data_IF_861026291204
#
_entry.id   IF_861026291204
#
_cell.length_a   1.000
_cell.length_b   1.000
_cell.length_c   1.000
_cell.angle_alpha   90.00
_cell.angle_beta   90.00
_cell.angle_gamma   90.00
#
_symmetry.space_group_name_H-M   'P 1'
#
loop_
_entity.id
_entity.type
_entity.pdbx_description
1 polymer ?
#
# COMPACT_ATOMS: atom_id res chain seq x y z
N UNK A 1 12.53 -58.57 -0.19
CA UNK A 1 13.29 -57.22 -0.28
C UNK A 1 12.97 -57.03 -1.27
N UNK A 2 12.61 -57.00 -2.71
CA UNK A 2 12.52 -56.00 -3.57
C UNK A 2 10.75 -55.48 -3.26
N UNK A 3 9.60 -56.08 -2.68
CA UNK A 3 8.80 -55.63 -2.83
C UNK A 3 8.59 -54.08 -2.38
N UNK A 4 9.37 -53.97 -0.72
CA UNK A 4 9.33 -53.14 0.06
C UNK A 4 9.66 -51.54 -0.50
N UNK A 5 10.91 -51.61 -1.91
CA UNK A 5 11.59 -50.54 -2.80
C UNK A 5 10.16 -49.84 -3.71
N UNK A 6 9.70 -50.92 -4.10
CA UNK A 6 8.43 -50.23 -4.72
C UNK A 6 7.62 -49.51 -4.65
N UNK A 7 6.79 -49.47 -3.31
CA UNK A 7 6.31 -48.94 -2.48
C UNK A 7 6.76 -47.38 -2.13
N UNK A 8 8.03 -47.31 -1.84
CA UNK A 8 8.50 -46.30 -1.51
C UNK A 8 8.89 -45.16 -2.70
N UNK A 9 9.31 -46.04 -3.44
CA UNK A 9 9.34 -45.40 -4.86
C UNK A 9 7.83 -44.77 -5.46
N UNK A 10 6.78 -45.59 -5.43
CA UNK A 10 5.32 -44.76 -6.18
C UNK A 10 4.72 -43.74 -4.59
N UNK A 11 5.12 -44.00 -3.76
CA UNK A 11 4.60 -42.71 -2.70
C UNK A 11 5.60 -41.39 -2.90
N UNK A 12 6.89 -41.82 -3.37
CA UNK A 12 7.67 -40.90 -3.44
C UNK A 12 7.26 -40.16 -4.60
N UNK A 13 7.08 -40.71 -6.08
CA UNK A 13 6.05 -40.17 -7.16
C UNK A 13 4.85 -39.60 -7.22
N UNK A 14 4.34 -39.62 -6.08
CA UNK A 14 2.68 -39.19 -5.68
C UNK A 14 3.40 -37.96 -4.86
N UNK A 15 4.06 -37.77 -4.41
CA UNK A 15 4.44 -36.55 -3.65
C UNK A 15 5.09 -35.63 -4.34
N UNK A 16 5.27 -36.12 -5.81
CA UNK A 16 6.37 -34.94 -7.29
C UNK A 16 4.98 -34.57 -7.97
N UNK A 17 3.86 -34.49 -7.36
CA UNK A 17 2.43 -34.57 -8.42
C UNK A 17 2.03 -33.37 -7.77
N UNK A 18 1.72 -32.86 -6.89
CA UNK A 18 0.99 -31.69 -6.00
C UNK A 18 1.70 -30.55 -6.00
N UNK A 19 2.86 -30.15 -6.92
CA UNK A 19 3.14 -28.77 -7.63
C UNK A 19 1.85 -28.62 -8.42
N UNK A 20 0.99 -27.97 -8.02
CA UNK A 20 0.08 -27.20 -8.43
C UNK A 20 0.63 -26.26 -8.49
N UNK A 21 1.46 -25.38 -9.83
CA UNK A 21 2.19 -23.94 -9.94
C UNK A 21 1.16 -23.12 -9.87
N UNK A 22 0.53 -21.97 -8.72
CA UNK A 22 -0.27 -21.09 -8.78
C UNK A 22 0.68 -20.01 -9.40
N UNK A 23 0.96 -20.19 -10.72
CA UNK A 23 1.57 -19.64 -11.43
C UNK A 23 1.45 -19.16 -12.78
N UNK A 24 0.32 -20.53 -13.45
CA UNK A 24 -0.35 -20.40 -14.50
C UNK A 24 -1.26 -19.92 -14.66
N UNK A 25 -1.70 -19.02 -13.88
CA UNK A 25 -2.80 -18.23 -14.47
C UNK A 25 -2.71 -16.65 -14.93
N UNK A 26 -2.04 -16.11 -14.60
CA UNK A 26 -1.27 -14.95 -15.15
C UNK A 26 -0.95 -14.69 -16.24
N UNK A 27 -1.01 -13.91 -17.21
CA UNK A 27 -0.82 -13.95 -18.28
C UNK A 27 1.26 -13.05 -17.93
N UNK A 28 1.61 -13.63 -19.45
CA UNK A 28 3.05 -13.06 -19.11
C UNK A 28 3.28 -11.26 -19.20
N UNK A 29 2.38 -10.92 -19.72
CA UNK A 29 2.55 -9.35 -19.75
C UNK A 29 1.68 -8.99 -18.28
N UNK A 30 0.99 -9.13 -17.50
CA UNK A 30 0.53 -8.99 -16.89
C UNK A 30 1.53 -9.48 -15.45
N UNK A 31 2.19 -10.08 -15.60
CA UNK A 31 3.40 -10.60 -14.73
C UNK A 31 4.59 -9.39 -15.17
N UNK A 32 4.96 -9.16 -16.17
CA UNK A 32 5.93 -8.15 -16.70
C UNK A 32 5.24 -6.99 -15.79
N UNK A 33 4.57 -6.57 -15.98
CA UNK A 33 3.15 -5.41 -15.91
C UNK A 33 3.78 -5.39 -14.05
N UNK A 34 3.55 -6.29 -13.35
CA UNK A 34 3.62 -6.31 -12.19
C UNK A 34 4.78 -6.18 -11.35
N UNK A 35 5.93 -6.95 -12.55
CA UNK A 35 7.16 -7.27 -12.11
C UNK A 35 8.33 -5.53 -12.19
N UNK A 36 7.70 -4.86 -13.16
CA UNK A 36 8.14 -3.70 -13.83
C UNK A 36 7.38 -2.39 -12.78
N UNK A 37 6.63 -2.40 -11.89
CA UNK A 37 6.08 -2.17 -11.09
C UNK A 37 6.29 -2.35 -9.63
N UNK A 38 7.01 -3.48 -9.33
CA UNK A 38 7.38 -3.75 -8.26
C UNK A 38 9.09 -2.73 -8.00
N UNK A 39 9.55 -2.78 -9.16
CA UNK A 39 11.07 -2.64 -8.92
C UNK A 39 10.90 -0.87 -9.70
N UNK A 40 10.15 -0.45 -10.18
CA UNK A 40 10.36 0.96 -10.49
C UNK A 40 9.71 1.82 -10.03
N UNK A 41 8.17 1.34 -9.45
CA UNK A 41 7.15 2.68 -9.18
C UNK A 41 8.12 3.13 -7.96
N UNK A 42 7.92 4.76 -8.58
CA UNK A 42 8.28 5.43 -7.17
C UNK A 42 7.52 5.73 -5.91
N UNK A 43 6.61 5.41 -5.70
CA UNK A 43 5.37 5.30 -4.62
C UNK A 43 6.13 4.15 -3.96
N UNK A 44 6.03 2.98 -4.46
CA UNK A 44 6.50 2.27 -3.52
C UNK A 44 8.15 2.32 -3.10
N UNK A 45 9.00 2.65 -4.27
CA UNK A 45 10.10 3.33 -3.44
C UNK A 45 10.48 4.29 -2.18
N UNK A 46 9.36 5.68 -2.53
CA UNK A 46 9.29 6.41 -0.85
C UNK A 46 9.32 5.71 -0.45
N UNK A 47 7.88 4.37 -0.26
CA UNK A 47 7.52 3.72 0.81
C UNK A 47 8.54 3.11 1.82
N UNK A 48 9.25 2.42 0.79
CA UNK A 48 10.46 1.50 1.30
C UNK A 48 11.48 2.50 2.10
N UNK A 49 11.97 3.40 1.67
CA UNK A 49 12.71 4.60 2.33
C UNK A 49 11.93 4.98 3.59
N UNK A 50 11.07 5.38 4.02
CA UNK A 50 9.97 5.56 4.98
C UNK A 50 9.96 4.40 6.02
N UNK A 51 10.57 3.01 5.23
CA UNK A 51 10.05 1.92 6.55
C UNK A 51 12.34 2.25 6.98
N UNK A 52 13.28 2.28 6.07
CA UNK A 52 14.43 2.27 6.28
C UNK A 52 14.46 4.16 7.66
N UNK A 53 13.41 4.95 7.30
CA UNK A 53 13.24 6.07 8.42
C UNK A 53 12.85 5.60 9.65
N UNK A 54 12.31 4.56 10.05
CA UNK A 54 11.27 4.03 10.91
C UNK A 54 12.34 2.66 11.53
N UNK A 55 13.18 2.39 11.25
CA UNK A 55 14.43 1.74 11.56
C UNK A 55 15.28 2.08 12.32
N UNK A 56 15.44 3.35 11.70
CA UNK A 56 15.94 4.42 12.94
C UNK A 56 15.68 4.65 14.23
N UNK A 57 14.80 4.45 14.79
CA UNK A 57 14.04 4.62 16.22
C UNK A 57 14.37 3.46 16.45
N UNK A 58 15.08 2.17 16.04
CA UNK A 58 16.03 1.31 17.04
C UNK A 58 17.10 1.71 17.89
N UNK A 59 18.07 2.35 16.98
CA UNK A 59 19.65 2.74 17.61
C UNK A 59 19.27 3.76 18.38
N UNK A 60 17.96 4.82 18.04
CA UNK A 60 17.66 5.76 18.88
C UNK A 60 17.00 5.69 20.39
N UNK A 61 16.20 4.33 20.37
CA UNK A 61 15.89 3.70 21.40
C UNK A 61 16.82 3.10 22.37
N UNK A 62 17.87 2.35 22.11
CA UNK A 62 19.43 2.24 22.25
C UNK A 62 20.30 2.88 22.86
N UNK A 63 20.11 4.03 22.11
CA UNK A 63 21.02 5.10 22.83
C UNK A 63 20.62 6.09 24.26
N UNK A 64 19.27 5.51 24.72
CA UNK A 64 18.98 5.90 26.05
C UNK A 64 19.43 4.31 27.27
N UNK A 65 20.30 4.06 26.38
CA UNK A 65 21.18 3.32 27.38
C UNK A 65 22.46 2.86 27.40
N UNK A 66 22.84 4.52 26.59
CA UNK A 66 24.49 4.59 26.36
C UNK A 66 24.75 5.81 27.31
N UNK A 67 25.99 6.14 27.13
CA UNK A 67 26.93 6.88 28.37
C UNK A 67 26.37 8.41 26.83
N UNK A 68 26.15 9.06 27.22
CA UNK A 68 26.34 10.81 27.14
C UNK A 68 27.55 11.55 27.20
N UNK A 69 28.23 11.61 26.36
CA UNK A 69 29.50 12.92 26.91
C UNK A 69 29.81 13.88 25.90
N UNK A 70 29.28 15.08 26.88
CA UNK A 70 29.22 16.45 26.68
C UNK A 70 30.67 17.39 26.20
N UNK A 71 31.36 17.76 25.78
CA UNK A 71 32.43 18.99 26.07
C UNK A 71 31.60 20.22 25.95
N UNK A 72 32.11 21.25 26.60
CA UNK A 72 31.43 22.77 26.73
C UNK A 72 32.51 23.75 27.26
N UNK A 73 32.24 24.53 26.72
CA UNK A 73 33.35 26.17 26.98
C UNK A 73 32.32 27.15 27.33
N UNK A 74 32.63 28.07 28.51
CA UNK A 74 31.84 28.68 28.96
C UNK A 74 32.84 29.98 29.20
N UNK A 75 32.69 31.15 28.63
CA UNK A 75 33.16 32.53 28.97
C UNK A 75 31.92 33.27 29.86
N UNK A 76 31.81 34.26 30.23
CA UNK A 76 31.34 35.43 31.16
C UNK A 76 32.37 35.89 31.64
N UNK A 77 31.46 37.40 32.07
CA UNK A 77 31.56 38.16 33.16
C UNK A 77 30.94 38.24 34.26
N UNK A 78 31.58 37.51 35.54
CA UNK A 78 31.12 37.33 36.58
C UNK A 78 31.09 38.52 37.51
N UNK A 79 30.16 39.48 38.20
CA UNK A 79 30.20 40.40 39.60
C UNK A 79 29.59 39.57 40.49
N UNK A 80 30.98 40.42 41.53
CA UNK A 80 30.72 39.24 42.39
C UNK A 80 31.27 39.62 43.99
N UNK A 81 29.78 40.22 44.66
CA UNK A 81 30.50 40.52 45.80
C UNK A 81 30.44 39.72 46.96
N UNK A 82 31.61 38.96 47.60
CA UNK A 82 32.07 37.94 48.30
C UNK A 82 32.72 38.60 49.77
N UNK A 83 32.08 38.60 51.30
CA UNK A 83 32.80 39.00 51.95
C UNK A 83 32.77 38.16 52.77
N UNK A 84 34.02 38.32 54.24
CA UNK A 84 34.19 36.57 55.10
C UNK A 84 35.08 37.23 55.84
N UNK A 85 34.84 36.94 57.02
CA UNK A 85 35.56 36.75 58.48
C UNK A 85 37.16 37.30 58.22
N UNK A 86 37.71 36.97 56.91
CA UNK A 86 39.00 37.35 56.42
C UNK A 86 39.56 37.40 54.97
N UNK A 87 38.56 37.72 54.02
CA UNK A 87 38.47 37.94 53.06
C UNK A 87 37.28 38.78 52.23
N UNK A 88 38.10 39.72 51.44
CA UNK A 88 36.68 40.67 50.43
C UNK A 88 36.96 39.81 49.27
N UNK A 89 36.23 39.87 48.15
CA UNK A 89 36.31 39.70 47.10
C UNK A 89 34.99 40.21 46.38
N UNK A 90 35.50 41.34 45.78
CA UNK A 90 34.76 42.52 44.94
C UNK A 90 35.01 42.66 43.42
N UNK A 91 34.16 43.01 42.39
CA UNK A 91 34.43 43.39 41.19
C UNK A 91 33.81 42.65 40.35
N UNK A 92 34.09 42.94 39.19
CA UNK A 92 33.93 42.44 37.42
C UNK A 92 34.83 41.37 37.31
N UNK A 93 34.60 40.09 37.35
CA UNK A 93 36.47 39.70 36.69
C UNK A 93 35.47 38.64 35.40
N UNK A 94 36.68 38.07 34.61
CA UNK A 94 35.89 36.89 33.44
C UNK A 94 36.63 35.74 33.80
N UNK A 95 35.33 34.61 34.06
CA UNK A 95 35.43 33.31 34.41
C UNK A 95 35.39 32.79 32.88
N UNK A 96 36.03 31.65 32.98
CA UNK A 96 36.38 30.39 32.02
C UNK A 96 36.39 29.59 32.80
N UNK A 97 34.92 28.66 31.97
CA UNK A 97 34.70 26.93 32.44
C UNK A 97 34.41 26.35 31.13
N UNK A 98 35.60 25.03 31.21
CA UNK A 98 35.52 24.10 30.20
C UNK A 98 35.67 22.68 31.07
N UNK A 99 35.40 21.55 30.02
CA UNK A 99 35.27 20.28 30.71
C UNK A 99 34.53 19.71 29.61
N UNK A 100 34.99 18.27 30.38
CA UNK A 100 33.99 17.29 29.80
C UNK A 100 33.06 16.61 30.73
N UNK A 101 31.71 16.41 30.48
CA UNK A 101 30.97 15.87 31.27
C UNK A 101 30.31 14.18 30.47
N UNK A 102 30.52 13.13 31.69
CA UNK A 102 29.85 12.05 31.11
C UNK A 102 28.91 11.68 31.88
N UNK A 103 27.91 11.49 31.41
CA UNK A 103 26.47 11.08 31.68
C UNK A 103 25.84 9.60 31.70
N UNK A 104 25.68 8.67 32.55
CA UNK A 104 25.65 6.99 31.80
C UNK A 104 24.16 6.93 32.92
N UNK A 105 23.09 6.84 32.02
CA UNK A 105 21.71 5.94 32.66
C UNK A 105 21.87 4.87 32.81
N UNK A 106 21.59 4.43 34.70
CA UNK A 106 21.49 3.34 35.24
C UNK A 106 20.28 2.83 34.92
N UNK A 107 19.47 3.45 35.49
CA UNK A 107 17.89 2.96 35.37
C UNK A 107 17.08 4.19 35.80
N UNK A 108 16.16 4.20 34.77
CA UNK A 108 14.83 5.14 34.99
C UNK A 108 13.68 4.44 35.06
N UNK A 109 13.71 4.05 36.02
CA UNK A 109 11.81 3.26 36.27
C UNK A 109 11.86 2.28 35.03
N UNK A 110 12.37 2.06 33.99
CA UNK A 110 12.20 0.98 33.16
C UNK A 110 11.80 1.92 31.68
N UNK A 111 11.58 2.67 31.82
CA UNK A 111 11.28 4.50 30.77
C UNK A 111 11.97 3.39 29.29
N UNK A 112 13.56 3.34 29.48
CA UNK A 112 14.12 2.87 28.11
C UNK A 112 13.90 1.32 27.81
N UNK A 113 13.63 0.33 28.40
CA UNK A 113 13.10 -0.77 27.82
C UNK A 113 11.77 -0.52 27.63
N UNK A 114 11.07 0.24 28.31
CA UNK A 114 9.17 0.43 27.68
C UNK A 114 9.60 1.17 26.27
N UNK A 115 10.14 2.43 25.84
CA UNK A 115 10.87 3.12 24.79
C UNK A 115 11.50 1.94 23.22
N UNK A 116 12.38 0.89 24.26
CA UNK A 116 12.71 0.21 22.96
C UNK A 116 11.65 -0.84 22.81
N UNK A 117 10.92 -1.23 23.43
CA UNK A 117 9.99 -2.06 23.08
C UNK A 117 8.81 -1.67 22.53
N UNK A 118 8.37 -0.16 22.54
CA UNK A 118 7.73 0.62 21.76
C UNK A 118 8.30 0.88 19.96
N UNK A 119 9.47 0.96 20.03
CA UNK A 119 10.43 1.81 18.79
C UNK A 119 10.14 0.05 18.13
N UNK A 120 10.40 -0.98 18.58
CA UNK A 120 10.51 -2.40 17.70
C UNK A 120 9.20 -2.78 17.77
N UNK A 121 8.18 -1.94 18.03
CA UNK A 121 6.61 -2.64 17.37
C UNK A 121 6.30 -1.51 16.10
N UNK A 122 6.64 -0.15 16.47
CA UNK A 122 6.25 0.84 15.35
C UNK A 122 7.09 0.04 14.40
N UNK A 123 8.24 -0.19 14.35
CA UNK A 123 9.21 -0.65 13.36
C UNK A 123 8.26 -2.15 12.52
N UNK A 124 7.56 -2.91 13.66
CA UNK A 124 6.98 -3.81 12.71
C UNK A 124 5.14 -3.42 12.16
N UNK A 125 4.84 -2.38 12.70
CA UNK A 125 3.57 -1.67 11.84
C UNK A 125 4.10 -0.99 10.56
N UNK A 126 5.13 -0.27 10.17
CA UNK A 126 5.99 0.09 8.93
C UNK A 126 5.74 -1.08 8.35
N UNK A 127 6.46 -1.88 8.73
CA UNK A 127 6.48 -3.49 7.73
C UNK A 127 5.63 -3.98 7.26
N UNK A 128 4.10 -3.89 8.05
CA UNK A 128 3.06 -4.16 7.36
C UNK A 128 2.23 -3.28 6.52
N UNK A 129 2.83 -2.21 6.82
CA UNK A 129 2.07 -0.69 5.87
C UNK A 129 3.11 -1.16 4.48
N UNK A 130 4.16 -1.04 4.92
CA UNK A 130 4.95 -1.57 3.54
C UNK A 130 4.14 -2.59 2.52
N UNK A 131 3.84 -3.88 3.28
CA UNK A 131 3.07 -4.94 2.83
C UNK A 131 1.65 -4.34 2.01
N UNK A 132 1.09 -3.93 2.97
CA UNK A 132 -0.71 -3.13 2.60
C UNK A 132 0.10 -2.12 1.47
N UNK A 133 0.98 -1.43 1.15
CA UNK A 133 1.34 -0.65 0.01
C UNK A 133 1.76 -1.53 -0.94
N UNK A 134 2.38 -2.41 -0.91
CA UNK A 134 2.90 -3.05 -1.67
C UNK A 134 1.71 -4.04 -3.03
N UNK A 135 0.57 -4.48 -1.96
CA UNK A 135 -0.63 -4.92 -2.38
C UNK A 135 -1.55 -4.23 -3.21
N UNK A 136 -1.76 -2.64 -2.66
CA UNK A 136 -2.13 -1.50 -2.92
C UNK A 136 -1.45 -1.04 -4.27
N UNK A 137 -0.30 -0.91 -4.77
CA UNK A 137 0.34 -0.54 -5.95
C UNK A 137 -0.13 -2.07 -7.20
N UNK A 138 -0.02 -2.64 -6.45
CA UNK A 138 -0.29 -4.47 -7.33
C UNK A 138 -2.04 -4.14 -7.97
N UNK A 139 -2.87 -4.27 -6.75
CA UNK A 139 -3.98 -3.51 -7.23
C UNK A 139 -4.30 -2.52 -7.59
N UNK A 140 -3.48 -1.29 -7.86
CA UNK A 140 -3.95 -0.13 -8.82
C UNK A 140 -3.48 -0.39 -10.30
N UNK A 141 -2.35 -1.63 -10.17
CA UNK A 141 -1.63 -1.72 -11.41
C UNK A 141 -3.01 -3.20 -12.61
N UNK A 142 -3.59 -3.92 -11.48
CA UNK A 142 -4.21 -5.05 -12.31
C UNK A 142 -5.29 -4.08 -12.99
N UNK A 143 -6.46 -3.30 -12.21
CA UNK A 143 -7.47 -2.40 -12.33
C UNK A 143 -6.81 -1.26 -13.89
N UNK A 144 -5.85 -0.87 -13.85
CA UNK A 144 -5.12 -0.45 -14.85
C UNK A 144 -4.78 -1.54 -16.12
N UNK A 145 -4.70 -2.33 -15.62
CA UNK A 145 -4.16 -3.36 -17.01
C UNK A 145 -5.27 -3.82 -17.31
N UNK A 146 -6.65 -4.29 -16.26
CA UNK A 146 -8.19 -4.74 -16.72
C UNK A 146 -8.67 -3.41 -17.32
N UNK A 147 -8.64 -2.15 -16.82
CA UNK A 147 -9.69 -1.30 -17.86
C UNK A 147 -8.97 -0.74 -19.25
N UNK A 148 -8.08 -1.08 -19.36
CA UNK A 148 -7.22 -1.10 -20.50
C UNK A 148 -7.22 -2.23 -21.23
N UNK A 149 -7.23 -3.53 -20.91
CA UNK A 149 -8.18 -4.59 -21.99
C UNK A 149 -9.49 -4.53 -22.23
N UNK A 150 -10.18 -3.65 -21.19
CA UNK A 150 -11.62 -3.38 -21.43
C UNK A 150 -11.63 -2.67 -22.56
N UNK A 151 -11.24 -1.26 -22.38
CA UNK A 151 -11.32 -0.09 -23.63
C UNK A 151 -10.66 -0.54 -24.88
N UNK A 152 -9.34 -1.54 -24.72
CA UNK A 152 -8.80 -1.95 -26.14
C UNK A 152 -10.34 -3.06 -27.18
N UNK A 153 -11.14 -3.97 -26.29
CA UNK A 153 -12.13 -4.36 -26.92
C UNK A 153 -13.17 -3.06 -27.49
N UNK A 154 -13.62 -2.67 -26.43
CA UNK A 154 -14.92 -1.51 -26.83
C UNK A 154 -14.29 -0.49 -27.87
N UNK A 155 -12.89 0.33 -28.08
CA UNK A 155 -12.68 0.77 -29.62
C UNK A 155 -12.58 -0.58 -30.32
N UNK A 156 -12.39 -1.82 -30.39
CA UNK A 156 -12.70 -2.77 -31.68
C UNK A 156 -14.43 -3.08 -31.89
N UNK A 157 -15.13 -2.71 -31.19
CA UNK A 157 -16.25 -2.55 -30.58
C UNK A 157 -16.91 -1.99 -31.74
N UNK A 158 -16.28 -0.31 -31.51
CA UNK A 158 -16.44 0.69 -31.74
C UNK A 158 -16.33 0.67 -33.13
N UNK A 159 -14.94 0.05 -33.64
CA UNK A 159 -14.91 0.33 -35.43
C UNK A 159 -15.54 -0.73 -35.87
N UNK A 160 -16.03 -1.71 -35.83
CA UNK A 160 -17.06 -2.55 -36.02
C UNK A 160 -18.33 -2.18 -36.36
N UNK A 161 -18.60 -1.24 -35.19
CA UNK A 161 -20.49 -0.34 -35.79
C UNK A 161 -20.09 0.31 -36.66
N UNK A 162 -19.42 1.43 -36.51
CA UNK A 162 -18.93 2.45 -37.36
C UNK A 162 -18.68 2.05 -39.26
N UNK A 163 -18.81 0.65 -39.36
CA UNK A 163 -17.60 0.03 -40.14
C UNK A 163 -19.09 -0.56 -41.41
N UNK A 164 -20.12 -1.49 -40.29
CA UNK A 164 -21.44 -1.61 -40.09
C UNK A 164 -22.40 -0.70 -40.78
N UNK A 165 -22.15 0.39 -39.82
CA UNK A 165 -23.02 1.44 -40.37
C UNK A 165 -23.12 2.35 -41.87
N UNK A 166 -21.48 2.38 -42.21
CA UNK A 166 -20.95 3.19 -42.80
C UNK A 166 -21.63 1.84 -44.25
N UNK A 167 -21.67 0.82 -44.10
CA UNK A 167 -22.33 -0.34 -45.07
C UNK A 167 -23.75 0.13 -45.82
N UNK A 168 -24.40 0.08 -44.40
CA UNK A 168 -26.20 0.42 -43.65
C UNK A 168 -26.60 1.80 -44.56
N UNK A 169 -25.48 2.95 -44.29
CA UNK A 169 -25.84 3.83 -45.03
C UNK A 169 -25.77 3.88 -46.48
N UNK A 170 -24.82 3.39 -47.01
CA UNK A 170 -24.66 2.71 -48.34
C UNK A 170 -25.68 2.00 -48.95
N UNK A 171 -26.37 1.35 -48.50
CA UNK A 171 -27.25 0.34 -48.82
C UNK A 171 -28.34 1.58 -48.68
N UNK A 172 -28.27 2.25 -47.81
CA UNK A 172 -30.15 2.84 -47.29
C UNK A 172 -30.13 3.82 -48.85
N UNK A 173 -28.73 4.39 -49.32
CA UNK A 173 -28.55 5.47 -50.17
C UNK A 173 -28.92 4.96 -51.56
N UNK A 174 -28.79 3.68 -52.06
CA UNK A 174 -28.69 2.86 -53.20
C UNK A 174 -30.25 2.90 -53.26
N UNK A 175 -31.06 2.31 -52.24
CA UNK A 175 -32.02 2.31 -51.94
C UNK A 175 -33.48 3.27 -52.19
N UNK A 176 -32.92 4.70 -51.90
CA UNK A 176 -33.16 5.67 -51.84
C UNK A 176 -33.24 6.04 -53.67
N UNK A 177 -32.28 5.65 -54.40
CA UNK A 177 -31.90 6.26 -55.64
C UNK A 177 -32.92 5.82 -56.37
N UNK A 178 -33.39 4.35 -55.79
CA UNK A 178 -34.75 3.75 -56.75
C UNK A 178 -35.76 3.77 -56.07
N UNK A 179 -35.77 4.45 -55.41
CA UNK A 179 -37.29 5.15 -54.59
C UNK A 179 -37.92 3.72 -53.50
N UNK A 180 -36.99 3.18 -52.70
CA UNK A 180 -37.77 1.72 -52.35
C UNK A 180 -37.92 2.09 -50.65
N UNK A 181 -37.32 3.41 -50.53
CA UNK A 181 -36.73 3.61 -48.95
C UNK A 181 -37.26 5.45 -49.09
N UNK A 182 -37.37 5.89 -47.89
CA UNK A 182 -37.70 7.46 -47.61
C UNK A 182 -36.67 7.96 -47.81
N UNK A 183 -36.36 9.54 -47.45
CA UNK A 183 -35.68 10.53 -47.30
C UNK A 183 -35.33 10.46 -45.64
N UNK A 184 -36.01 10.32 -44.64
CA UNK A 184 -36.20 9.91 -43.43
C UNK A 184 -35.51 8.64 -43.42
N UNK A 185 -35.36 7.64 -43.76
CA UNK A 185 -34.77 6.03 -43.60
C UNK A 185 -33.31 6.71 -43.66
N UNK A 186 -32.92 7.25 -44.21
CA UNK A 186 -31.21 7.95 -44.87
C UNK A 186 -30.75 8.14 -43.88
N UNK A 187 -31.66 9.41 -43.55
CA UNK A 187 -31.08 10.66 -42.14
C UNK A 187 -31.32 9.87 -41.31
N UNK A 188 -31.83 8.77 -41.01
CA UNK A 188 -31.95 7.83 -39.45
C UNK A 188 -30.10 7.35 -39.82
N UNK A 189 -29.96 6.42 -40.64
CA UNK A 189 -28.71 5.71 -41.22
C UNK A 189 -27.25 7.30 -40.93
N UNK A 190 -27.83 7.87 -41.60
CA UNK A 190 -26.59 8.78 -41.62
C UNK A 190 -26.01 9.19 -39.91
N UNK A 191 -27.60 9.75 -39.50
CA UNK A 191 -27.09 9.72 -37.54
C UNK A 191 -26.71 8.85 -36.82
N UNK A 192 -27.29 7.81 -37.31
CA UNK A 192 -26.50 7.21 -36.01
C UNK A 192 -24.75 6.48 -36.87
N UNK A 193 -24.59 6.59 -37.87
CA UNK A 193 -22.94 6.36 -38.14
C UNK A 193 -22.46 7.83 -37.65
N UNK A 194 -23.08 9.15 -37.67
CA UNK A 194 -22.31 10.04 -37.21
C UNK A 194 -21.93 9.96 -35.69
N UNK A 195 -23.09 9.41 -35.28
CA UNK A 195 -23.21 9.26 -33.45
C UNK A 195 -21.80 8.00 -33.18
N UNK A 196 -21.94 7.20 -33.95
CA UNK A 196 -21.35 5.99 -33.63
C UNK A 196 -19.60 6.54 -34.01
N UNK A 197 -19.49 7.44 -35.53
CA UNK A 197 -18.01 8.17 -35.33
C UNK A 197 -17.83 8.63 -34.24
N UNK A 198 -18.57 9.51 -33.55
CA UNK A 198 -18.17 10.21 -32.23
C UNK A 198 -17.95 9.28 -30.94
N UNK A 199 -18.35 8.60 -30.95
CA UNK A 199 -18.54 7.13 -29.76
C UNK A 199 -17.01 6.81 -29.80
N UNK A 200 -16.41 6.60 -31.02
CA UNK A 200 -15.11 5.54 -31.70
C UNK A 200 -14.10 6.36 -31.46
N UNK A 201 -13.82 8.19 -31.66
CA UNK A 201 -13.40 9.10 -31.24
C UNK A 201 -13.39 9.41 -29.86
N UNK A 202 -14.23 9.35 -29.04
CA UNK A 202 -13.88 9.25 -27.75
C UNK A 202 -13.54 8.07 -26.97
N UNK A 203 -13.83 6.80 -27.52
CA UNK A 203 -13.28 5.45 -27.00
C UNK A 203 -11.96 5.63 -27.24
N UNK A 204 -11.11 5.87 -28.38
CA UNK A 204 -10.00 6.18 -28.92
C UNK A 204 -8.73 7.27 -28.02
N UNK A 205 -9.84 8.49 -27.67
CA UNK A 205 -8.75 9.03 -26.65
C UNK A 205 -8.91 9.02 -25.63
N UNK A 206 -10.02 7.98 -24.68
CA UNK A 206 -10.16 7.17 -23.41
C UNK A 206 -9.16 6.39 -23.30
N UNK A 207 -9.04 5.30 -24.77
CA UNK A 207 -7.73 4.62 -24.66
C UNK A 207 -6.41 5.29 -24.30
N UNK A 208 -5.83 6.54 -25.07
CA UNK A 208 -4.94 7.36 -25.23
C UNK A 208 -4.48 7.61 -23.72
N UNK A 209 -5.21 8.56 -22.77
CA UNK A 209 -5.21 8.40 -21.76
C UNK A 209 -4.89 7.04 -20.56
N UNK A 210 -5.58 5.89 -20.96
CA UNK A 210 -5.56 4.71 -20.44
C UNK A 210 -4.31 4.12 -20.23
N UNK A 211 -3.27 4.23 -21.70
CA UNK A 211 -2.14 3.59 -22.03
C UNK A 211 -1.25 4.74 -21.33
N UNK A 212 -1.40 6.17 -21.36
CA UNK A 212 -0.54 7.36 -20.47
C UNK A 212 -0.53 7.08 -18.93
N UNK A 213 -1.53 6.72 -18.82
CA UNK A 213 -1.89 6.48 -16.99
C UNK A 213 -1.35 4.71 -16.60
N UNK A 214 -1.13 3.80 -17.50
CA UNK A 214 -0.35 2.41 -17.43
C UNK A 214 1.16 2.81 -17.50
N UNK A 215 1.74 3.29 -18.49
CA UNK A 215 3.10 3.89 -18.85
C UNK A 215 3.75 4.65 -17.14
N UNK A 216 3.12 5.23 -16.54
CA UNK A 216 3.17 6.32 -15.23
C UNK A 216 3.17 5.15 -14.04
N UNK A 217 2.25 4.40 -14.57
CA UNK A 217 2.13 3.79 -12.97
C UNK A 217 2.88 2.07 -13.14
N UNK A 218 3.23 1.61 -14.52
CA UNK A 218 4.27 0.98 -14.35
C UNK A 218 5.61 0.62 -14.97
N UNK A 219 5.84 1.78 -15.58
CA UNK A 219 6.83 2.34 -16.41
C UNK A 219 7.27 1.60 -17.86
N UNK A 220 6.40 1.14 -18.29
CA UNK A 220 6.38 0.26 -19.29
C UNK A 220 5.53 0.23 -20.46
N UNK A 221 5.88 0.55 -21.43
CA UNK A 221 4.46 0.50 -22.34
C UNK A 221 3.35 -1.14 -22.60
N UNK A 222 1.93 -0.84 -22.35
CA UNK A 222 1.29 -1.49 -22.76
C UNK A 222 1.71 -2.47 -24.18
N UNK A 223 1.36 -3.83 -24.35
CA UNK A 223 1.33 -3.92 -25.74
C UNK A 223 -0.31 -4.99 -25.76
N UNK A 224 -0.17 -5.64 -25.32
CA UNK A 224 -2.05 -5.89 -25.89
C UNK A 224 -2.67 -7.10 -24.40
N UNK A 225 -3.02 -6.25 -23.71
CA UNK A 225 -3.45 -6.61 -22.21
C UNK A 225 -5.01 -7.05 -22.69
N UNK A 226 -4.88 -8.58 -22.32
CA UNK A 226 -6.12 -9.48 -22.26
C UNK A 226 -6.82 -10.37 -20.89
N UNK A 227 -7.67 -9.97 -20.99
CA UNK A 227 -8.62 -10.70 -20.07
C UNK A 227 -7.99 -12.19 -20.10
N UNK A 228 -8.33 -13.26 -18.83
CA UNK A 228 -8.22 -14.37 -18.58
C UNK A 228 -9.19 -14.73 -17.46
N UNK A 229 -9.23 -16.13 -16.77
CA UNK A 229 -10.33 -16.47 -16.48
C UNK A 229 -10.01 -17.97 -15.83
N UNK A 230 -8.83 -18.76 -15.98
CA UNK A 230 -8.22 -19.60 -14.90
C UNK A 230 -7.92 -19.27 -14.09
N UNK A 231 -8.98 -18.63 -13.15
CA UNK A 231 -8.60 -18.30 -12.07
C UNK A 231 -8.37 -19.37 -11.06
N UNK A 232 -7.56 -19.53 -10.14
CA UNK A 232 -7.22 -20.63 -8.95
C UNK A 232 -9.08 -20.66 -8.15
N UNK A 233 -9.46 -21.70 -7.93
CA UNK A 233 -10.71 -21.73 -7.14
C UNK A 233 -10.50 -21.28 -5.75
N UNK A 234 -11.43 -20.55 -5.05
CA UNK A 234 -11.76 -19.44 -3.89
C UNK A 234 -12.39 -21.03 -2.79
N UNK A 235 -11.90 -22.00 -2.68
CA UNK A 235 -12.18 -22.98 -2.01
C UNK A 235 -12.61 -22.68 -0.51
N UNK A 236 -13.66 -21.64 -0.18
CA UNK A 236 -14.32 -22.04 1.09
C UNK A 236 -15.53 -20.85 0.80
N UNK A 237 -16.45 -20.98 2.35
CA UNK A 237 -17.13 -20.01 2.73
C UNK A 237 -17.22 -19.08 2.63
N UNK A 238 -18.12 -17.65 2.36
CA UNK A 238 -17.90 -16.62 2.55
C UNK A 238 -17.15 -16.22 4.14
N UNK A 239 -17.91 -16.71 5.08
CA UNK A 239 -17.56 -16.38 6.42
C UNK A 239 -16.08 -17.13 7.03
N UNK A 240 -16.07 -18.22 6.76
CA UNK A 240 -14.31 -18.69 6.44
C UNK A 240 -13.35 -17.74 5.85
N UNK A 241 -13.70 -17.05 4.18
CA UNK A 241 -12.91 -16.40 4.18
C UNK A 241 -12.93 -15.11 4.57
N UNK A 242 -13.59 -14.73 5.63
CA UNK A 242 -13.81 -13.37 6.47
C UNK A 242 -12.84 -13.70 7.31
N UNK A 243 -12.90 -14.53 7.95
CA UNK A 243 -12.39 -14.73 9.07
C UNK A 243 -10.73 -15.17 8.96
N UNK A 244 -10.36 -15.54 8.14
CA UNK A 244 -9.14 -15.27 7.30
C UNK A 244 -8.25 -13.93 6.82
N UNK A 245 -9.72 -13.59 6.14
CA UNK A 245 -8.66 -11.86 5.66
C UNK A 245 -8.64 -11.10 7.34
N UNK A 246 -9.33 -11.04 7.91
CA UNK A 246 -9.17 -10.67 9.64
C UNK A 246 -7.69 -10.94 10.08
N UNK A 247 -7.44 -12.38 9.98
CA UNK A 247 -6.32 -12.81 10.72
C UNK A 247 -4.81 -12.50 9.66
N UNK A 248 -5.02 -12.08 8.82
CA UNK A 248 -4.03 -11.58 7.77
C UNK A 248 -3.91 -10.29 6.89
N UNK A 249 -4.83 -10.03 7.18
CA UNK A 249 -4.83 -8.48 6.40
C UNK A 249 -3.67 -7.75 6.54
N UNK A 250 -2.96 -6.87 6.27
CA UNK A 250 -1.54 -5.99 6.44
C UNK A 250 -1.98 -5.13 7.29
N UNK A 251 -3.30 -4.51 6.94
CA UNK A 251 -3.71 -2.48 7.03
C UNK A 251 -4.17 -3.10 9.48
N UNK A 252 -4.71 -4.64 9.14
CA UNK A 252 -5.08 -4.72 10.42
C UNK A 252 -3.82 -4.83 11.28
N UNK A 253 -3.02 -5.91 10.75
CA UNK A 253 -1.65 -6.31 11.44
C UNK A 253 -0.77 -4.95 11.94
N UNK A 254 -0.69 -4.19 11.27
CA UNK A 254 -0.05 -2.88 10.91
C UNK A 254 -0.21 -2.00 12.49
N UNK A 255 -1.86 -2.24 12.33
CA UNK A 255 -2.51 -1.27 13.33
C UNK A 255 -2.64 -2.22 14.66
N UNK A 256 -2.48 -3.49 14.49
CA UNK A 256 -2.17 -4.18 16.08
C UNK A 256 -1.14 -3.85 17.03
N UNK A 257 0.10 -3.99 16.27
CA UNK A 257 1.59 -3.31 16.12
C UNK A 257 1.27 -2.01 16.64
N UNK A 258 1.08 -1.09 16.21
CA UNK A 258 0.74 -0.13 16.86
C UNK A 258 0.23 0.36 17.80
N UNK A 259 -0.88 -0.31 18.51
CA UNK A 259 -1.68 -0.78 19.21
C UNK A 259 -0.71 -1.18 20.75
N UNK A 260 0.04 -2.01 20.28
CA UNK A 260 1.19 -2.46 21.40
C UNK A 260 2.23 -1.18 21.29
N UNK A 261 2.66 -1.16 20.62
CA UNK A 261 3.75 0.20 20.77
C UNK A 261 3.07 1.33 21.76
N UNK A 262 2.37 1.77 21.39
CA UNK A 262 1.37 3.08 21.83
C UNK A 262 1.02 1.96 23.52
N UNK A 263 0.81 1.24 23.92
CA UNK A 263 0.46 0.18 25.38
C UNK A 263 2.29 0.32 25.71
N UNK A 264 3.28 0.39 25.20
CA UNK A 264 4.73 0.41 25.57
C UNK A 264 4.89 1.84 25.96
N UNK A 265 4.43 3.31 25.07
CA UNK A 265 4.82 4.52 25.42
C UNK A 265 3.79 4.76 26.45
N UNK A 266 2.32 4.64 26.87
CA UNK A 266 1.93 4.44 28.03
C UNK A 266 2.85 3.75 29.68
N UNK A 267 3.35 2.68 29.33
CA UNK A 267 4.01 2.40 30.49
C UNK A 267 5.82 2.98 30.44
N UNK A 268 6.30 3.32 29.29
CA UNK A 268 7.17 4.30 29.25
C UNK A 268 7.07 5.74 30.56
N UNK A 269 5.92 6.26 29.95
CA UNK A 269 5.37 6.96 30.94
C UNK A 269 4.59 7.16 31.95
N UNK A 270 4.42 6.01 32.60
CA UNK A 270 4.17 5.75 34.46
C UNK A 270 6.03 5.67 34.69
N UNK A 271 7.08 5.36 33.89
CA UNK A 271 8.33 5.16 33.98
C UNK A 271 8.78 6.53 34.84
N UNK A 272 8.24 8.03 34.58
CA UNK A 272 8.88 8.77 34.92
C UNK A 272 8.15 9.36 35.87
N UNK A 273 7.16 8.78 36.79
CA UNK A 273 6.83 8.99 38.38
C UNK A 273 8.19 8.21 38.64
N UNK A 274 8.50 7.12 38.62
CA UNK A 274 9.64 6.22 39.37
C UNK A 274 11.02 7.15 39.48
N UNK A 275 11.82 6.60 40.75
CA UNK A 275 13.53 7.07 40.78
C UNK A 275 13.79 6.75 39.47
N UNK A 276 14.97 7.86 39.16
CA UNK A 276 16.45 7.40 37.95
C UNK A 276 17.25 7.70 38.51
N UNK A 277 18.47 6.57 37.99
CA UNK A 277 20.08 6.56 39.07
C UNK A 277 20.72 6.72 37.36
N UNK A 278 21.42 7.77 37.62
CA UNK A 278 22.49 8.40 36.92
C UNK A 278 24.01 8.08 37.74
N UNK A 279 25.37 7.53 36.78
CA UNK A 279 26.04 8.00 37.01
C UNK A 279 26.94 8.97 36.01
N UNK A 280 27.13 10.36 36.77
CA UNK A 280 27.64 11.15 36.27
C UNK A 280 29.68 11.55 36.56
N UNK A 281 29.99 11.77 35.72
CA UNK A 281 31.02 11.94 36.01
C UNK A 281 31.89 13.16 34.85
N UNK A 282 32.58 14.26 35.59
CA UNK A 282 32.65 15.78 34.76
C UNK A 282 34.46 15.34 35.29
N UNK A 283 35.30 16.47 34.22
CA UNK A 283 36.33 17.08 34.49
C UNK A 283 36.29 18.44 33.89
N UNK A 284 36.25 19.45 34.83
CA UNK A 284 36.39 20.67 34.77
C UNK A 284 37.37 21.62 35.02
N UNK A 285 37.79 22.37 34.30
CA UNK A 285 39.00 23.22 34.51
C UNK A 285 38.50 24.79 34.14
N UNK A 286 38.61 25.97 35.82
CA UNK A 286 37.98 27.16 36.09
C UNK A 286 38.79 27.85 35.86
N UNK A 287 38.87 29.36 34.99
CA UNK A 287 40.09 30.16 35.51
C UNK A 287 39.18 31.18 35.39
N UNK A 288 39.61 32.60 36.61
CA UNK A 288 39.14 33.49 37.21
C UNK A 288 38.11 33.14 38.17
N UNK A 289 37.67 32.05 38.75
CA UNK A 289 36.92 31.46 39.83
C UNK A 289 36.70 32.48 40.86
N UNK A 290 37.81 32.84 41.65
CA UNK A 290 37.79 33.35 42.79
C UNK A 290 38.71 34.64 42.36
N UNK A 291 39.85 34.81 41.85
CA UNK A 291 40.19 35.94 40.99
C UNK A 291 41.08 35.83 39.57
N UNK A 292 41.10 36.97 39.04
CA UNK A 292 41.25 37.02 37.40
C UNK A 292 42.55 35.96 37.37
N UNK A 293 44.04 35.73 37.87
CA UNK A 293 44.73 34.69 37.90
C UNK A 293 44.71 33.63 38.34
N UNK A 294 43.15 33.41 39.09
CA UNK A 294 42.89 31.97 39.67
C UNK A 294 42.77 30.94 38.51
N UNK A 295 43.36 29.89 38.94
CA UNK A 295 43.09 28.53 38.31
C UNK A 295 42.45 27.05 39.17
N UNK A 296 41.46 26.47 39.04
CA UNK A 296 41.02 25.10 39.52
C UNK A 296 40.51 23.99 38.80
N UNK A 297 41.19 22.76 38.91
CA UNK A 297 40.94 21.84 38.17
C UNK A 297 39.92 20.92 39.23
N UNK A 298 38.78 20.72 38.07
CA UNK A 298 38.04 19.47 39.38
C UNK A 298 37.41 18.56 38.54
N UNK A 299 37.70 16.80 39.08
CA UNK A 299 37.10 15.94 38.92
C UNK A 299 35.90 15.24 39.71
N UNK A 300 34.76 14.85 39.69
CA UNK A 300 33.95 14.43 39.60
C UNK A 300 33.49 13.28 39.74
N UNK A 301 32.89 12.34 40.32
CA UNK A 301 31.64 11.24 39.94
C UNK A 301 31.21 10.70 40.81
N UNK A 302 29.72 10.91 40.73
CA UNK A 302 28.49 10.75 41.55
C UNK A 302 27.33 9.42 40.90
N UNK A 303 27.32 8.82 41.96
CA UNK A 303 26.31 8.40 41.39
C UNK A 303 24.84 9.18 42.25
N UNK A 304 23.56 9.94 41.15
CA UNK A 304 22.66 10.25 41.31
C UNK A 304 21.16 9.77 41.14
N UNK A 305 20.70 10.43 42.41
CA UNK A 305 19.20 9.77 42.30
C UNK A 305 18.00 10.83 42.26
N UNK A 306 17.54 10.91 41.04
CA UNK A 306 16.80 11.94 40.89
C UNK A 306 15.44 11.11 41.44
N UNK A 307 14.55 11.46 41.92
CA UNK A 307 13.33 10.97 42.87
C UNK A 307 12.01 12.12 42.80
N UNK A 308 11.39 11.84 41.15
CA UNK A 308 9.95 13.23 40.91
C UNK A 308 8.54 12.99 42.14
N UNK A 309 9.04 14.30 42.86
CA UNK A 309 7.98 14.25 44.27
C UNK A 309 6.68 14.35 43.49
N UNK A 310 6.88 15.51 42.75
CA UNK A 310 5.13 16.43 42.46
C UNK A 310 6.18 17.27 40.85
N UNK A 311 4.96 17.21 40.11
CA UNK A 311 5.76 17.26 38.72
C UNK A 311 4.83 18.42 37.96
N UNK A 312 3.59 19.04 38.52
CA UNK A 312 2.83 19.71 38.44
C UNK A 312 1.22 19.19 37.79
N UNK A 313 1.63 18.20 37.89
CA UNK A 313 0.51 17.65 36.67
C UNK A 313 0.72 16.72 35.70
N UNK A 314 1.91 17.28 34.86
CA UNK A 314 2.24 17.17 33.53
C UNK A 314 2.32 15.57 33.23
N UNK A 315 2.86 14.86 33.86
CA UNK A 315 3.24 13.52 33.91
C UNK A 315 1.77 12.63 33.70
N UNK A 316 0.89 13.57 34.60
CA UNK A 316 -0.65 12.64 34.83
C UNK A 316 -1.23 12.83 33.32
N UNK A 317 -0.97 14.25 32.86
CA UNK A 317 -1.66 14.56 32.10
C UNK A 317 -1.44 13.94 30.50
N UNK A 318 -0.18 13.84 30.23
CA UNK A 318 0.48 12.85 29.04
C UNK A 318 0.24 11.32 28.76
N UNK A 319 0.02 11.00 30.66
CA UNK A 319 -0.51 9.61 30.24
C UNK A 319 -1.98 9.67 30.08
N UNK A 320 -2.88 10.43 30.65
CA UNK A 320 -4.00 10.64 30.12
C UNK A 320 -4.37 10.68 28.51
N UNK A 321 -3.63 11.48 27.67
CA UNK A 321 -3.23 12.16 26.49
C UNK A 321 -3.19 10.73 25.96
N UNK A 322 -2.09 9.94 25.71
CA UNK A 322 -1.58 8.88 25.38
C UNK A 322 -2.99 7.49 26.07
N UNK A 323 -3.09 7.26 26.79
CA UNK A 323 -4.05 6.27 26.65
C UNK A 323 -5.55 6.87 25.40
N UNK A 324 -5.76 8.21 25.55
CA UNK A 324 -6.99 8.50 24.74
C UNK A 324 -6.51 7.97 23.30
N UNK A 325 -5.03 8.35 23.28
CA UNK A 325 -4.85 7.57 21.82
C UNK A 325 -5.15 6.11 21.63
N UNK A 326 -4.35 5.42 22.79
CA UNK A 326 -4.82 3.79 22.81
C UNK A 326 -6.20 3.63 22.31
N UNK A 327 -7.13 4.18 22.83
CA UNK A 327 -8.48 4.21 23.17
C UNK A 327 -8.77 4.07 21.51
N UNK A 328 -8.19 5.41 20.82
CA UNK A 328 -8.64 5.46 19.36
C UNK A 328 -8.29 4.63 18.69
N UNK A 329 -6.53 4.29 19.12
CA UNK A 329 -6.82 3.07 18.30
C UNK A 329 -7.12 2.01 17.66
N UNK A 330 -8.19 1.46 19.09
CA UNK A 330 -8.46 0.41 19.14
C UNK A 330 -9.91 0.39 18.80
N UNK A 331 -10.65 1.63 18.46
CA UNK A 331 -11.47 1.43 18.30
C UNK A 331 -11.44 2.12 16.31
N UNK A 332 -10.02 2.52 15.98
CA UNK A 332 -9.96 2.45 14.16
C UNK A 332 -9.68 1.18 13.70
N UNK A 333 -8.95 0.02 14.38
CA UNK A 333 -9.06 -1.03 14.01
C UNK A 333 -10.59 -2.22 14.42
N UNK A 334 -11.19 -1.96 15.65
CA UNK A 334 -12.67 -2.31 15.00
C UNK A 334 -13.49 -1.97 13.45
N UNK A 335 -13.45 -0.41 13.16
CA UNK A 335 -13.70 0.21 11.66
C UNK A 335 -13.20 -0.33 10.84
N UNK A 336 -11.71 -0.59 11.00
CA UNK A 336 -10.81 -1.53 10.08
C UNK A 336 -11.59 -3.08 9.71
N UNK A 337 -11.97 -3.25 11.00
CA UNK A 337 -12.50 -4.75 10.75
C UNK A 337 -14.16 -4.73 10.23
N UNK A 338 -14.72 -3.80 10.20
CA UNK A 338 -16.16 -3.22 10.19
C UNK A 338 -15.86 -3.28 8.37
N UNK A 339 -15.00 -2.37 7.97
CA UNK A 339 -14.91 -1.95 6.64
C UNK A 339 -14.37 -3.26 5.56
N UNK A 340 -13.24 -3.99 6.38
CA UNK A 340 -12.78 -5.24 5.55
C UNK A 340 -13.79 -6.24 5.18
N UNK A 341 -14.79 -6.40 6.64
CA UNK A 341 -15.80 -7.40 6.06
C UNK A 341 -17.01 -6.82 5.05
N UNK A 342 -17.42 -5.75 5.13
CA UNK A 342 -18.34 -4.91 4.16
C UNK A 342 -17.43 -5.47 2.52
N UNK A 343 -16.10 -4.95 2.36
CA UNK A 343 -15.60 -5.09 1.44
C UNK A 343 -15.21 -6.27 0.83
N UNK A 344 -14.87 -7.91 1.48
CA UNK A 344 -14.56 -8.61 1.37
C UNK A 344 -15.98 -9.12 0.79
N UNK A 345 -17.20 -8.89 1.44
CA UNK A 345 -18.60 -9.26 1.32
C UNK A 345 -19.05 -8.66 -0.36
N UNK A 346 -18.77 -7.61 -0.38
CA UNK A 346 -19.36 -7.09 -1.55
C UNK A 346 -18.55 -7.53 -2.99
N UNK A 347 -17.03 -7.41 -2.64
CA UNK A 347 -15.95 -8.11 -3.50
C UNK A 347 -16.22 -9.79 -3.77
N UNK A 348 -16.44 -10.07 -3.20
CA UNK A 348 -17.19 -11.75 -3.07
C UNK A 348 -18.49 -11.40 -3.83
N UNK A 349 -19.87 -11.17 -3.33
CA UNK A 349 -20.90 -10.91 -3.96
C UNK A 349 -20.31 -10.37 -5.83
N UNK A 350 -19.78 -9.44 -6.34
CA UNK A 350 -19.59 -9.35 -7.11
C UNK A 350 -18.84 -10.32 -8.10
N UNK A 351 -17.90 -10.80 -7.17
CA UNK A 351 -16.99 -11.79 -7.96
C UNK A 351 -18.34 -12.89 -8.69
N UNK A 352 -19.15 -13.62 -7.71
CA UNK A 352 -20.00 -14.51 -8.03
C UNK A 352 -20.94 -13.97 -8.77
N UNK A 353 -21.50 -12.52 -8.38
CA UNK A 353 -22.78 -12.31 -9.52
C UNK A 353 -22.10 -12.11 -11.05
N UNK A 354 -20.81 -11.64 -11.64
CA UNK A 354 -20.12 -11.08 -12.47
C UNK A 354 -20.07 -12.48 -13.20
N UNK A 355 -19.85 -13.62 -12.48
CA UNK A 355 -19.81 -15.19 -13.31
C UNK A 355 -21.21 -15.60 -14.00
N UNK A 356 -21.92 -15.25 -13.14
CA UNK A 356 -23.49 -15.63 -13.81
C UNK A 356 -23.88 -14.57 -14.97
N UNK A 357 -23.25 -13.33 -14.82
CA UNK A 357 -23.38 -12.44 -16.03
C UNK A 357 -22.69 -12.57 -17.32
N UNK A 358 -21.64 -12.98 -17.21
CA UNK A 358 -20.56 -13.42 -18.28
C UNK A 358 -21.94 -14.53 -19.06
N UNK A 359 -22.21 -15.33 -18.48
CA UNK A 359 -22.57 -16.61 -19.05
C UNK A 359 -23.93 -16.13 -19.60
N UNK A 360 -24.52 -15.24 -18.78
CA UNK A 360 -25.87 -14.70 -19.29
C UNK A 360 -25.59 -13.82 -20.62
N UNK A 361 -24.47 -13.01 -20.73
CA UNK A 361 -24.42 -12.14 -21.68
C UNK A 361 -23.81 -12.98 -22.98
N UNK A 362 -23.20 -13.69 -22.61
CA UNK A 362 -22.83 -14.87 -23.30
C UNK A 362 -24.38 -15.29 -24.42
N UNK A 363 -25.14 -15.51 -23.99
CA UNK A 363 -26.27 -16.46 -24.43
C UNK A 363 -27.12 -15.17 -24.78
N UNK A 364 -27.21 -14.18 -24.30
CA UNK A 364 -27.48 -12.63 -25.12
C UNK A 364 -27.11 -12.16 -26.52
N UNK A 365 -26.02 -12.60 -26.85
CA UNK A 365 -25.25 -12.28 -27.80
C UNK A 365 -25.44 -12.91 -28.77
N UNK A 366 -25.03 -14.59 -28.63
CA UNK A 366 -26.28 -15.79 -29.91
C UNK A 366 -27.48 -15.35 -30.34
N UNK A 367 -28.49 -15.20 -28.80
CA UNK A 367 -29.64 -15.05 -29.49
C UNK A 367 -29.73 -13.28 -30.45
N UNK A 368 -29.29 -12.28 -29.85
CA UNK A 368 -29.19 -10.70 -30.54
C UNK A 368 -28.59 -11.50 -31.81
N UNK A 369 -27.42 -12.76 -32.45
CA UNK A 369 -26.73 -12.75 -33.48
C UNK A 369 -27.92 -12.96 -34.51
N UNK A 370 -28.83 -14.31 -34.10
CA UNK A 370 -29.85 -14.49 -34.25
C UNK A 370 -30.80 -14.15 -34.80
N UNK A 371 -31.44 -13.24 -34.50
CA UNK A 371 -32.26 -12.46 -34.27
C UNK A 371 -32.00 -11.43 -35.50
N UNK A 372 -31.03 -10.97 -35.36
CA UNK A 372 -30.22 -9.68 -36.74
C UNK A 372 -30.63 -10.37 -37.71
N UNK A 373 -29.87 -11.64 -37.37
CA UNK A 373 -29.66 -12.11 -38.86
C UNK A 373 -30.65 -12.65 -39.51
N UNK A 374 -32.04 -12.81 -38.80
CA UNK A 374 -33.86 -13.16 -38.96
C UNK A 374 -34.31 -12.09 -39.88
N UNK A 375 -33.80 -10.49 -39.15
CA UNK A 375 -34.24 -9.32 -39.81
C UNK A 375 -33.72 -8.98 -41.05
N UNK A 376 -32.30 -9.10 -40.92
CA UNK A 376 -31.81 -9.57 -42.30
C UNK A 376 -32.48 -10.00 -43.84
N UNK A 377 -33.44 -11.54 -43.04
CA UNK A 377 -33.42 -12.10 -44.04
C UNK A 377 -34.88 -11.62 -44.29
N UNK A 378 -35.74 -10.70 -43.49
CA UNK A 378 -37.03 -10.46 -43.34
C UNK A 378 -37.16 -9.23 -44.08
N UNK A 379 -35.99 -8.20 -44.23
CA UNK A 379 -36.10 -6.90 -45.25
C UNK A 379 -35.54 -7.36 -46.21
N UNK A 380 -34.80 -8.45 -46.61
CA UNK A 380 -34.67 -8.54 -48.03
C UNK A 380 -35.72 -9.44 -48.89
N UNK A 381 -36.59 -9.43 -48.06
CA UNK A 381 -38.12 -9.79 -48.59
C UNK A 381 -39.05 -8.78 -48.40
N UNK A 382 -38.80 -7.61 -48.18
CA UNK A 382 -39.42 -6.61 -48.04
C UNK A 382 -40.74 -6.55 -46.58
N UNK A 383 -40.39 -7.20 -45.52
CA UNK A 383 -41.10 -7.78 -44.69
C UNK A 383 -40.77 -7.03 -43.22
N UNK A 384 -39.76 -6.28 -43.36
CA UNK A 384 -38.76 -5.09 -42.44
C UNK A 384 -38.49 -4.13 -42.80
N UNK A 385 -38.14 -2.76 -41.90
CA UNK A 385 -37.24 -1.51 -42.25
C UNK A 385 -35.64 -1.84 -42.26
N UNK A 386 -35.42 -0.60 -42.60
CA UNK A 386 -33.54 -0.39 -42.26
C UNK A 386 -33.67 -0.04 -40.74
N UNK A 387 -34.66 0.33 -40.25
CA UNK A 387 -34.61 0.86 -38.76
C UNK A 387 -34.58 -0.30 -37.59
N UNK A 388 -35.56 -1.13 -37.87
CA UNK A 388 -35.66 -2.98 -37.12
C UNK A 388 -34.22 -3.62 -37.57
N UNK A 389 -33.18 -3.49 -38.27
CA UNK A 389 -31.97 -3.69 -38.53
C UNK A 389 -31.20 -3.17 -37.50
N UNK A 390 -31.30 -1.71 -38.11
CA UNK A 390 -30.10 -0.67 -37.14
C UNK A 390 -30.48 -0.70 -35.31
N UNK A 391 -31.55 -1.22 -35.48
CA UNK A 391 -31.81 -1.27 -33.74
C UNK A 391 -31.65 -2.46 -33.18
N UNK A 392 -31.65 -3.76 -33.69
CA UNK A 392 -31.10 -5.33 -33.66
C UNK A 392 -29.66 -4.89 -33.40
N UNK A 393 -28.73 -4.50 -34.47
CA UNK A 393 -27.54 -4.50 -34.35
C UNK A 393 -27.16 -3.09 -32.98
N UNK A 394 -27.72 -2.37 -32.86
CA UNK A 394 -27.37 -1.42 -31.34
C UNK A 394 -27.84 -2.63 -30.16
N UNK A 395 -29.08 -3.24 -30.44
CA UNK A 395 -29.08 -4.14 -28.91
C UNK A 395 -27.96 -5.28 -28.89
N UNK A 396 -27.05 -5.69 -30.26
CA UNK A 396 -25.83 -6.32 -30.25
C UNK A 396 -24.62 -6.07 -29.76
N UNK A 397 -24.24 -4.92 -30.29
CA UNK A 397 -23.27 -4.22 -29.60
C UNK A 397 -23.57 -4.07 -28.49
N UNK A 398 -24.85 -3.61 -27.59
CA UNK A 398 -24.62 -3.18 -26.11
C UNK A 398 -25.06 -4.45 -25.43
N UNK A 399 -24.81 -5.59 -26.10
CA UNK A 399 -24.70 -6.66 -25.39
C UNK A 399 -23.35 -7.01 -25.46
N UNK A 400 -22.60 -7.04 -26.54
CA UNK A 400 -21.00 -6.97 -26.55
C UNK A 400 -19.94 -6.60 -25.75
N UNK A 401 -20.03 -4.93 -25.43
CA UNK A 401 -20.28 -4.04 -24.51
C UNK A 401 -20.19 -4.94 -23.10
N UNK A 402 -21.87 -4.79 -22.42
CA UNK A 402 -21.91 -5.75 -21.05
C UNK A 402 -21.22 -6.73 -21.28
N UNK A 403 -21.33 -7.77 -22.04
CA UNK A 403 -20.15 -8.95 -22.01
C UNK A 403 -18.73 -8.15 -21.27
N UNK A 404 -17.85 -7.41 -22.13
CA UNK A 404 -16.64 -6.89 -21.83
C UNK A 404 -16.32 -6.96 -20.50
N UNK A 405 -17.52 -5.34 -20.34
CA UNK A 405 -17.63 -5.25 -18.91
C UNK A 405 -17.79 -5.86 -17.57
N UNK A 406 -18.70 -6.99 -17.77
CA UNK A 406 -18.98 -8.33 -17.13
C UNK A 406 -16.97 -9.23 -16.47
N UNK A 407 -16.45 -9.14 -17.74
CA UNK A 407 -14.87 -9.37 -17.65
C UNK A 407 -14.50 -8.33 -16.85
N UNK A 408 -14.15 -7.36 -17.10
CA UNK A 408 -13.86 -6.30 -16.43
C UNK A 408 -13.89 -6.76 -15.02
N UNK A 409 -15.44 -6.87 -14.43
CA UNK A 409 -15.83 -6.68 -13.33
C UNK A 409 -15.56 -7.98 -12.65
N UNK A 410 -14.89 -9.12 -13.22
CA UNK A 410 -15.18 -10.67 -12.44
C UNK A 410 -13.60 -10.37 -12.51
N UNK A 411 -12.86 -9.75 -13.08
CA UNK A 411 -11.36 -10.04 -12.99
C UNK A 411 -11.11 -8.89 -11.70
N UNK A 412 -11.51 -8.07 -11.88
CA UNK A 412 -11.23 -6.51 -11.08
C UNK A 412 -11.58 -7.61 -9.13
N UNK A 413 -12.66 -8.03 -9.14
CA UNK A 413 -13.43 -8.59 -7.98
C UNK A 413 -12.25 -9.76 -7.52
N UNK A 414 -11.81 -10.91 -8.50
CA UNK A 414 -10.82 -11.71 -7.91
C UNK A 414 -9.55 -11.24 -7.30
N UNK A 415 -9.10 -9.84 -8.33
CA UNK A 415 -7.54 -9.65 -7.04
C UNK A 415 -8.04 -8.91 -5.77
N UNK A 416 -9.43 -8.33 -5.81
CA UNK A 416 -9.78 -7.33 -4.53
C UNK A 416 -9.58 -8.54 -3.59
N UNK A 417 -10.31 -9.79 -3.82
CA UNK A 417 -10.55 -10.62 -3.00
C UNK A 417 -9.28 -11.26 -2.42
N UNK A 418 -7.84 -11.56 -3.18
CA UNK A 418 -6.88 -11.79 -2.94
C UNK A 418 -6.29 -10.71 -2.36
N UNK A 419 -6.55 -8.99 -2.73
CA UNK A 419 -5.96 -8.44 -1.94
C UNK A 419 -6.48 -8.08 -0.18
N UNK A 420 -7.53 -8.30 0.02
CA UNK A 420 -8.24 -8.46 1.16
C UNK A 420 -7.85 -9.71 2.04
N UNK A 421 -7.29 -10.46 1.53
CA UNK A 421 -7.03 -11.86 2.26
C UNK A 421 -5.26 -11.70 2.29
N UNK A 422 -4.44 -10.24 1.87
CA UNK A 422 -3.56 -10.29 2.44
C UNK A 422 -2.11 -11.39 1.34
N UNK A 423 -3.14 -12.03 0.04
CA UNK A 423 -2.27 -12.70 -0.70
C UNK A 423 -1.63 -11.94 -2.00
N UNK A 424 -1.84 -11.14 -2.12
CA UNK A 424 -1.72 -9.81 -3.21
C UNK A 424 -0.34 -9.39 -3.42
N UNK A 425 0.96 -10.38 -3.32
CA UNK A 425 1.76 -10.13 -2.98
C UNK A 425 2.96 -10.67 -4.17
N UNK A 426 4.25 -10.02 -4.11
CA UNK A 426 5.51 -10.64 -5.12
C UNK A 426 6.02 -11.76 -4.80
N UNK A 427 5.62 -12.76 -3.77
CA UNK A 427 5.49 -14.04 -3.46
C UNK A 427 4.59 -14.95 -3.58
N UNK A 428 3.07 -14.54 -3.36
CA UNK A 428 2.54 -15.40 -3.83
C UNK A 428 2.35 -15.37 -5.08
N UNK A 429 2.53 -14.77 -5.77
CA UNK A 429 2.22 -14.07 -7.23
C UNK A 429 4.00 -14.74 -8.33
N UNK A 430 4.54 -14.83 -7.34
CA UNK A 430 5.84 -15.60 -8.05
C UNK A 430 6.28 -14.77 -9.14
N UNK A 431 6.44 -13.83 -8.36
CA UNK A 431 6.79 -12.40 -9.53
C UNK A 431 8.05 -12.52 -9.89
N UNK A 432 9.13 -12.99 -11.30
CA UNK A 432 10.71 -12.90 -11.59
C UNK A 432 10.95 -11.83 -10.95
N UNK A 433 11.04 -10.88 -10.03
CA UNK A 433 12.00 -10.55 -9.05
C UNK A 433 12.74 -10.27 -8.31
N UNK A 434 13.75 -9.36 -7.58
CA UNK A 434 14.54 -9.71 -6.74
C UNK A 434 13.44 -8.76 -5.21
N UNK A 435 13.27 -9.96 -4.53
CA UNK A 435 12.17 -9.91 -3.21
C UNK A 435 13.02 -8.45 -2.36
N UNK A 436 12.70 -7.79 -1.85
CA UNK A 436 12.88 -6.53 -1.33
C UNK A 436 13.08 -7.16 0.45
N UNK A 437 14.14 -6.79 0.39
CA UNK A 437 14.57 -7.46 1.86
C UNK A 437 14.34 -6.30 2.85
N UNK A 438 13.19 -6.47 3.33
CA UNK A 438 12.79 -5.64 4.85
C UNK A 438 13.30 -5.24 5.76
N UNK A 439 14.46 -6.54 6.44
CA UNK A 439 14.79 -6.77 7.54
C UNK A 439 16.82 -6.65 7.49
N UNK A 440 17.53 -6.18 6.19
CA UNK A 440 18.42 -5.66 5.94
C UNK A 440 19.15 -4.25 6.60
N UNK A 441 18.17 -3.22 5.97
CA UNK A 441 18.39 -2.03 6.96
C UNK A 441 18.54 -1.86 8.39
N UNK A 442 17.29 -2.50 8.89
CA UNK A 442 16.95 -2.55 10.07
C UNK A 442 18.66 -3.08 10.92
N UNK A 443 19.41 -4.58 10.51
CA UNK A 443 20.14 -4.99 10.60
C UNK A 443 21.35 -4.57 10.50
N UNK A 444 21.41 -3.55 9.59
CA UNK A 444 22.92 -2.68 9.56
C UNK A 444 22.99 -1.65 10.45
N UNK A 445 21.65 -0.62 10.87
CA UNK A 445 21.52 -0.08 11.74
C UNK A 445 21.22 0.00 12.85
N UNK A 446 20.63 -1.08 13.62
CA UNK A 446 20.48 -1.22 14.83
C UNK A 446 21.57 -0.86 16.29
N UNK A 447 22.94 -1.44 15.83
CA UNK A 447 23.50 -1.46 16.42
C UNK A 447 24.93 0.02 16.40
N UNK A 448 24.20 0.52 15.23
CA UNK A 448 25.37 1.99 15.33
C UNK A 448 25.10 2.64 16.20
N UNK A 449 26.66 3.05 16.34
CA UNK A 449 27.10 4.28 17.42
C UNK A 449 26.98 5.59 16.64
N UNK A 450 27.91 5.54 15.54
CA UNK A 450 28.46 6.45 15.05
C UNK A 450 28.60 6.44 13.11
N UNK A 451 27.83 7.26 13.07
CA UNK A 451 28.24 7.99 11.51
C UNK A 451 28.75 9.28 11.07
N UNK A 452 29.75 8.96 11.01
CA UNK A 452 31.22 10.46 11.10
C UNK A 452 30.87 10.25 9.94
N UNK A 453 30.76 10.42 8.35
CA UNK A 453 30.56 10.19 7.03
C UNK A 453 29.71 9.31 6.13
N UNK A 454 28.89 9.69 5.57
CA UNK A 454 27.84 9.04 4.16
C UNK A 454 29.14 9.18 3.26
#
# INVERSE_FOLDING_TARGET
MILKVNIFILIFVLFLNNRVLANDFLTTELLDALSSAYEFNPKLKAERQKLFQKDELMPQALAEFRPKVEGYYEKGKIDTALSGSNFVVDGVRTETNSGIKITQPIFNGGKSINNLSSAKFEIFSQRYDLKNFEQKIFLDVIKIYSSLASKLSEVQLDKKNVEFLKQQLNQANDQFEIGEITLTDVSIAQARLLLAEANLIKSESELLSLRSKYKITVGIDSKNPEFFFDFPEIISDLDTYILNCLKKNPQIKSTDYLIKSTKKKVNSLYSSKLPSINLEAEARKSKGYFRSDSSREVMTAFAKLDFPIYQSGLASSKIREIKKELQALKELKKSQSYDLKYDVTFSWSNFKSSQVKIEANRKQIDANKKFLEGLKQEFLLGERTILDILDAEQELIESEFNLVKSYEENFNAYFELLFYSGNLNSIFLKLPVKQFDNTKNFNDVKFKWLDIIE
#
